data_IF_888767829564
#
_entry.id   IF_888767829564
#
_cell.length_a   1.000
_cell.length_b   1.000
_cell.length_c   1.000
_cell.angle_alpha   90.00
_cell.angle_beta   90.00
_cell.angle_gamma   90.00
#
_symmetry.space_group_name_H-M   'P 1'
#
loop_
_entity.id
_entity.type
_entity.pdbx_description
1 polymer ?
#
# COMPACT_ATOMS: atom_id res chain seq x y z
N UNK A 1 -9.98 26.50 67.02
CA UNK A 1 -9.28 27.48 65.88
C UNK A 1 -9.69 27.26 64.90
N UNK A 2 -11.22 27.52 64.19
CA UNK A 2 -11.31 28.99 64.00
C UNK A 2 -9.84 29.53 63.33
N UNK A 3 -9.90 30.13 62.27
CA UNK A 3 -10.89 31.10 61.24
C UNK A 3 -10.88 31.14 59.85
N UNK A 4 -12.01 31.47 59.61
CA UNK A 4 -12.67 33.08 58.83
C UNK A 4 -12.13 32.89 56.53
N UNK A 5 -13.35 32.50 56.68
CA UNK A 5 -13.81 33.33 55.52
C UNK A 5 -13.90 34.92 55.19
N UNK A 6 -14.25 35.46 54.31
CA UNK A 6 -14.57 35.54 52.69
C UNK A 6 -13.98 36.03 51.47
N UNK A 7 -14.57 35.94 50.74
CA UNK A 7 -14.96 37.73 50.00
C UNK A 7 -14.11 37.74 48.66
N UNK A 8 -13.94 38.02 47.59
CA UNK A 8 -15.31 38.13 46.77
C UNK A 8 -14.76 39.67 45.05
N UNK A 9 -15.34 39.11 44.10
CA UNK A 9 -14.97 40.05 42.49
C UNK A 9 -15.28 39.20 41.45
N UNK A 10 -16.54 39.24 41.25
CA UNK A 10 -16.88 39.83 39.61
C UNK A 10 -16.66 41.14 39.71
N UNK A 11 -16.32 41.48 37.80
CA UNK A 11 -17.17 42.68 37.23
C UNK A 11 -16.75 42.38 35.89
N UNK A 12 -17.47 43.03 35.05
CA UNK A 12 -17.60 42.96 33.40
C UNK A 12 -17.34 44.28 32.88
N UNK A 13 -16.92 44.70 32.16
CA UNK A 13 -16.95 46.24 31.46
C UNK A 13 -16.98 46.26 29.87
N UNK A 14 -17.77 46.43 29.00
CA UNK A 14 -17.63 46.28 27.54
C UNK A 14 -17.40 47.99 27.30
N UNK A 15 -17.39 47.96 25.76
CA UNK A 15 -17.39 48.45 24.85
C UNK A 15 -17.22 50.60 24.67
N UNK A 16 -16.27 50.79 24.05
CA UNK A 16 -16.68 52.43 23.36
C UNK A 16 -16.25 52.11 21.85
N UNK A 17 -17.17 52.70 20.68
CA UNK A 17 -17.16 52.51 19.43
C UNK A 17 -17.42 54.10 19.22
N UNK A 18 -17.35 54.09 17.86
CA UNK A 18 -17.38 55.86 16.86
C UNK A 18 -17.80 55.01 15.13
N UNK A 19 -18.81 55.60 14.74
CA UNK A 19 -19.36 55.27 13.26
C UNK A 19 -18.71 56.57 12.57
N UNK A 20 -19.04 55.87 10.86
CA UNK A 20 -19.54 56.91 10.05
C UNK A 20 -19.32 55.84 8.70
N UNK A 21 -19.61 55.52 7.48
CA UNK A 21 -21.30 56.59 7.46
C UNK A 21 -21.47 55.81 5.73
N UNK A 22 -22.85 55.65 5.58
CA UNK A 22 -23.81 55.64 4.44
C UNK A 22 -23.39 55.36 2.90
N UNK A 23 -23.57 54.35 1.89
CA UNK A 23 -24.19 54.72 0.82
C UNK A 23 -24.12 53.35 0.53
N UNK A 24 -25.62 53.31 -0.27
CA UNK A 24 -26.35 52.15 -1.09
C UNK A 24 -25.33 51.26 -2.29
N UNK A 25 -25.54 50.41 -2.73
CA UNK A 25 -26.75 49.46 -3.12
C UNK A 25 -26.30 48.27 -3.64
N UNK A 26 -27.59 46.98 -3.06
CA UNK A 26 -27.65 46.29 -4.13
C UNK A 26 -28.18 46.08 -5.38
N UNK A 27 -27.50 45.45 -6.23
CA UNK A 27 -27.53 45.36 -7.89
C UNK A 27 -26.33 46.19 -8.63
N UNK A 28 -25.10 45.33 -8.72
CA UNK A 28 -24.33 45.35 -9.38
C UNK A 28 -23.49 44.64 -9.02
N UNK A 29 -23.07 43.22 -9.13
CA UNK A 29 -22.11 43.03 -10.25
C UNK A 29 -21.87 41.49 -10.41
N UNK A 30 -23.22 40.96 -10.62
CA UNK A 30 -23.00 39.61 -11.55
C UNK A 30 -22.61 39.72 -12.85
N UNK A 31 -20.97 39.84 -12.82
CA UNK A 31 -20.19 39.80 -14.13
C UNK A 31 -19.05 38.47 -14.25
N UNK A 32 -19.50 37.51 -14.88
CA UNK A 32 -19.00 36.66 -15.36
C UNK A 32 -17.36 36.67 -15.51
N UNK A 33 -16.78 35.97 -15.31
CA UNK A 33 -14.92 35.68 -15.45
C UNK A 33 -14.57 34.31 -15.98
N UNK A 34 -15.31 34.08 -16.99
CA UNK A 34 -14.89 32.61 -17.42
C UNK A 34 -13.04 32.90 -17.62
N UNK A 35 -12.48 32.62 -16.36
CA UNK A 35 -10.99 32.76 -16.38
C UNK A 35 -10.43 31.30 -16.16
N UNK A 36 -9.72 30.38 -17.22
CA UNK A 36 -9.24 29.39 -17.23
C UNK A 36 -8.24 29.27 -16.83
N UNK A 37 -7.53 28.29 -16.32
CA UNK A 37 -6.04 27.98 -15.89
C UNK A 37 -5.63 28.06 -14.04
N UNK A 38 -6.13 27.62 -13.40
CA UNK A 38 -4.55 27.05 -12.81
C UNK A 38 -5.13 25.53 -12.26
N UNK A 39 -4.90 24.68 -12.88
CA UNK A 39 -4.96 23.01 -12.23
C UNK A 39 -3.91 22.85 -11.47
N UNK A 40 -3.53 23.60 -10.30
CA UNK A 40 -2.47 23.02 -9.48
C UNK A 40 -2.52 21.64 -9.37
N UNK A 41 -1.61 20.83 -9.72
CA UNK A 41 -1.77 19.49 -9.15
C UNK A 41 -1.41 19.66 -7.95
N UNK A 42 -2.09 19.56 -6.93
CA UNK A 42 -1.91 18.69 -6.00
C UNK A 42 -1.85 16.94 -5.81
N UNK A 43 -0.49 16.58 -6.79
CA UNK A 43 0.13 15.29 -6.78
C UNK A 43 0.79 15.47 -5.60
N UNK A 44 0.39 14.43 -4.37
CA UNK A 44 1.24 14.94 -3.53
C UNK A 44 0.37 14.99 -1.98
N UNK A 45 -0.79 15.08 -1.92
CA UNK A 45 -1.58 15.00 -0.53
C UNK A 45 -2.06 13.57 0.16
N UNK A 46 -2.04 13.07 -0.90
CA UNK A 46 -3.17 11.70 -0.08
C UNK A 46 -1.66 10.74 0.37
N UNK A 47 -0.55 10.84 0.80
CA UNK A 47 0.59 9.88 1.74
C UNK A 47 0.43 10.78 3.24
N UNK A 48 -0.18 12.21 3.37
CA UNK A 48 -0.19 12.37 4.76
C UNK A 48 -1.38 12.01 5.40
N UNK A 49 -2.86 11.70 4.79
CA UNK A 49 -4.14 11.26 5.27
C UNK A 49 -4.12 10.21 5.58
N UNK A 50 -3.45 9.02 4.25
CA UNK A 50 -3.69 7.46 4.65
C UNK A 50 -2.86 6.89 5.83
N UNK A 51 -1.63 7.81 5.99
CA UNK A 51 -1.02 7.23 7.32
C UNK A 51 -1.30 7.70 8.81
N UNK A 52 -2.62 8.46 8.43
CA UNK A 52 -3.15 8.85 10.06
C UNK A 52 -4.42 7.67 10.32
N UNK A 53 -4.53 6.73 9.39
CA UNK A 53 -5.12 5.61 9.83
C UNK A 53 -4.50 4.42 10.38
N UNK A 54 -3.31 4.94 10.60
CA UNK A 54 -2.79 3.85 11.36
C UNK A 54 -1.71 4.87 12.54
N UNK A 55 -1.90 6.00 12.86
CA UNK A 55 -1.64 6.70 14.33
C UNK A 55 0.06 7.16 13.63
N UNK A 56 0.31 7.73 12.11
CA UNK A 56 1.35 8.03 12.29
C UNK A 56 2.21 6.66 11.57
N UNK A 57 2.19 5.44 12.03
CA UNK A 57 2.66 4.22 11.79
C UNK A 57 3.95 4.06 11.11
N UNK A 58 3.17 4.55 9.37
CA UNK A 58 3.73 4.12 7.95
C UNK A 58 4.73 5.87 7.76
N UNK A 59 5.05 6.58 8.43
CA UNK A 59 5.12 8.02 8.26
C UNK A 59 6.15 7.64 7.09
N UNK A 60 7.51 6.66 7.73
CA UNK A 60 9.00 6.23 7.41
C UNK A 60 8.86 5.37 6.74
N UNK A 61 7.73 4.73 6.13
CA UNK A 61 7.63 3.60 5.10
C UNK A 61 7.67 4.28 3.64
N UNK A 62 8.60 3.73 2.90
CA UNK A 62 8.56 4.43 1.36
C UNK A 62 7.73 3.89 0.34
N UNK A 63 7.13 3.03 0.68
CA UNK A 63 6.46 2.05 -0.06
C UNK A 63 4.97 1.93 0.59
N UNK A 64 4.49 2.69 1.25
CA UNK A 64 3.21 2.92 1.69
C UNK A 64 2.42 3.84 1.19
N UNK A 65 1.53 3.49 0.30
CA UNK A 65 0.43 4.44 -0.83
C UNK A 65 -0.98 4.35 -0.50
N UNK A 66 -1.48 3.50 0.95
CA UNK A 66 -2.46 3.06 0.83
C UNK A 66 -2.95 1.60 1.31
N UNK A 67 -3.74 1.07 2.11
CA UNK A 67 -3.84 -0.31 2.48
C UNK A 67 -4.66 -0.94 1.22
N UNK A 68 -3.79 -2.12 0.96
CA UNK A 68 -4.84 -3.11 -0.25
C UNK A 68 -5.88 -3.84 0.33
N UNK A 69 -6.86 -3.87 -0.04
CA UNK A 69 -8.21 -4.75 0.32
C UNK A 69 -8.08 -5.76 -0.13
N UNK A 70 -7.69 -7.15 0.58
CA UNK A 70 -7.79 -8.61 0.63
C UNK A 70 -8.94 -8.75 0.88
N UNK A 71 -10.19 -8.74 1.34
CA UNK A 71 -11.15 -8.95 2.05
C UNK A 71 -11.84 -10.26 0.95
N UNK A 72 -12.80 -10.76 1.24
CA UNK A 72 -12.98 -12.15 0.80
C UNK A 72 -11.77 -13.22 0.26
N UNK A 73 -10.77 -13.07 0.67
CA UNK A 73 -9.62 -13.96 0.48
C UNK A 73 -9.26 -14.58 1.42
N UNK A 74 -9.49 -15.75 1.79
CA UNK A 74 -8.86 -16.99 2.59
C UNK A 74 -7.44 -16.68 3.17
N UNK A 75 -6.68 -16.39 1.98
CA UNK A 75 -4.64 -16.12 2.50
C UNK A 75 -4.30 -15.51 1.79
N UNK A 76 -3.49 -14.48 2.09
CA UNK A 76 -3.05 -13.11 1.72
C UNK A 76 -1.64 -13.88 1.88
N UNK A 77 -0.39 -13.44 0.83
CA UNK A 77 1.13 -13.17 0.87
C UNK A 77 1.31 -11.94 1.46
N UNK A 78 2.25 -12.08 1.92
CA UNK A 78 3.72 -10.39 2.24
C UNK A 78 5.12 -11.09 1.94
N UNK A 79 5.70 -10.63 0.99
CA UNK A 79 6.93 -10.82 1.08
C UNK A 79 8.01 -10.01 2.33
N UNK A 80 8.77 -10.89 2.49
CA UNK A 80 9.56 -10.08 3.51
C UNK A 80 11.10 -9.41 2.78
N UNK A 81 11.57 -8.61 2.87
CA UNK A 81 12.74 -8.13 2.27
C UNK A 81 12.56 -7.76 0.53
N UNK A 82 11.25 -6.93 0.66
CA UNK A 82 11.12 -6.34 -0.72
C UNK A 82 11.68 -4.64 -1.33
N UNK A 83 11.78 -4.26 -1.78
CA UNK A 83 12.28 -3.41 -2.23
C UNK A 83 13.86 -3.37 -2.62
N UNK A 84 14.08 -2.17 -3.42
CA UNK A 84 15.28 -1.95 -3.89
C UNK A 84 16.69 -2.45 -2.80
N UNK A 85 16.62 -1.82 -1.70
CA UNK A 85 17.48 -2.08 -0.73
C UNK A 85 16.94 -3.99 0.12
N UNK A 86 15.61 -4.32 -0.46
CA UNK A 86 15.25 -5.77 0.60
C UNK A 86 15.02 -5.28 2.30
N UNK A 87 14.70 -4.19 2.58
CA UNK A 87 14.23 -3.33 4.14
C UNK A 87 12.98 -3.22 3.92
N UNK A 88 11.79 -4.54 3.16
CA UNK A 88 10.53 -3.95 3.19
C UNK A 88 9.91 -4.38 3.11
N UNK A 89 8.80 -4.46 3.85
CA UNK A 89 7.49 -5.63 3.16
C UNK A 89 6.40 -5.12 2.14
N UNK A 90 6.05 -6.23 1.53
CA UNK A 90 5.44 -5.79 0.36
C UNK A 90 4.18 -7.24 -0.26
N UNK A 91 2.97 -6.52 -0.43
CA UNK A 91 2.51 -4.83 0.52
C UNK A 91 2.66 -4.58 1.76
N UNK A 92 2.76 -3.52 2.18
CA UNK A 92 3.13 -2.88 3.71
C UNK A 92 1.61 -2.70 4.50
N UNK A 93 0.90 -2.49 3.41
CA UNK A 93 -0.43 -2.93 4.24
C UNK A 93 -1.40 -3.71 3.60
N UNK A 94 -2.55 -4.18 4.46
CA UNK A 94 -3.56 -5.72 3.62
C UNK A 94 -4.95 -5.41 4.91
N UNK A 95 -5.72 -5.26 4.24
CA UNK A 95 -6.69 -4.71 5.24
C UNK A 95 -7.84 -6.74 4.71
N UNK A 96 -8.27 -7.37 5.66
CA UNK A 96 -8.31 -8.98 5.32
C UNK A 96 -9.95 -8.84 6.37
N UNK A 97 -10.53 -10.37 5.93
CA UNK A 97 -11.40 -10.73 6.45
C UNK A 97 -10.93 -11.50 8.34
N UNK A 98 -11.60 -11.43 9.43
CA UNK A 98 -11.24 -12.15 10.40
C UNK A 98 -11.03 -13.76 9.47
N UNK A 99 -10.34 -14.49 10.49
CA UNK A 99 -9.74 -16.05 9.74
C UNK A 99 -9.30 -15.83 8.63
N UNK A 100 -8.34 -14.88 7.93
CA UNK A 100 -7.58 -14.84 6.90
C UNK A 100 -6.12 -15.08 7.46
N UNK A 101 -5.56 -16.13 6.66
CA UNK A 101 -4.46 -16.52 7.17
C UNK A 101 -3.08 -15.22 6.48
N UNK A 102 -2.16 -14.87 6.86
CA UNK A 102 -0.92 -14.30 6.06
C UNK A 102 0.58 -15.25 6.17
N UNK A 103 0.42 -15.10 5.12
CA UNK A 103 1.79 -15.79 4.98
C UNK A 103 2.68 -14.79 4.13
N UNK A 104 3.53 -14.81 5.27
CA UNK A 104 5.26 -13.66 5.54
C UNK A 104 6.02 -14.90 4.97
N UNK A 105 6.61 -14.90 3.62
CA UNK A 105 7.14 -15.24 2.87
C UNK A 105 8.82 -14.51 2.37
N UNK A 106 10.00 -14.72 2.56
CA UNK A 106 11.09 -14.43 2.57
C UNK A 106 12.00 -14.32 1.24
N UNK A 107 11.84 -13.20 0.86
CA UNK A 107 12.93 -13.37 -0.95
C UNK A 107 14.70 -13.29 -0.85
N UNK A 108 14.99 -13.60 0.24
CA UNK A 108 16.44 -13.79 0.74
C UNK A 108 17.20 -12.25 0.51
N UNK A 109 16.61 -11.19 -0.17
CA UNK A 109 16.79 -10.34 0.00
C UNK A 109 17.16 -9.08 0.95
N UNK A 110 18.27 -8.47 1.76
CA UNK A 110 18.43 -7.33 2.52
C UNK A 110 18.81 -7.76 3.62
N UNK A 111 19.41 -9.18 3.65
CA UNK A 111 20.23 -10.09 4.83
C UNK A 111 19.11 -10.77 5.78
N UNK A 112 18.78 -10.64 7.27
CA UNK A 112 17.85 -11.06 7.93
C UNK A 112 17.06 -10.39 8.71
N UNK A 113 15.51 -10.62 8.83
CA UNK A 113 14.36 -10.33 8.75
C UNK A 113 13.61 -11.18 9.75
N UNK A 114 12.98 -10.57 10.57
CA UNK A 114 11.74 -11.35 11.51
C UNK A 114 10.85 -10.61 10.68
N UNK A 115 9.41 -10.81 11.62
CA UNK A 115 8.38 -10.26 11.99
C UNK A 115 7.26 -10.09 13.05
N UNK A 116 7.65 -8.69 13.33
CA UNK A 116 6.98 -8.79 14.93
C UNK A 116 5.70 -8.03 15.11
N UNK A 117 4.83 -8.35 15.87
CA UNK A 117 3.68 -7.90 16.46
C UNK A 117 3.93 -6.78 17.00
N UNK A 118 3.69 -5.54 16.38
CA UNK A 118 3.78 -4.25 17.93
C UNK A 118 2.65 -4.02 18.43
N UNK A 119 2.31 -4.98 20.16
CA UNK A 119 1.44 -4.23 20.79
C UNK A 119 1.12 -3.04 21.16
N UNK A 120 -0.26 -2.78 21.65
CA UNK A 120 -0.80 -1.20 21.75
C UNK A 120 0.08 -0.82 22.88
N UNK A 121 0.41 -1.60 24.05
CA UNK A 121 0.82 -1.44 25.50
C UNK A 121 2.11 -1.74 25.99
N UNK A 122 3.22 -1.41 26.02
CA UNK A 122 4.05 -1.28 26.29
C UNK A 122 4.44 -2.94 27.11
N UNK A 123 3.68 -2.97 28.01
CA UNK A 123 3.57 -3.92 28.97
C UNK A 123 2.92 -5.33 28.64
N UNK A 124 2.59 -5.31 27.30
CA UNK A 124 2.06 -5.93 26.91
C UNK A 124 2.86 -7.06 25.90
N UNK A 125 2.47 -8.66 25.71
CA UNK A 125 3.59 -9.43 24.83
C UNK A 125 3.28 -9.44 23.40
N UNK A 126 3.71 -9.66 22.48
CA UNK A 126 3.55 -9.82 20.93
C UNK A 126 2.68 -10.87 20.97
N UNK A 127 1.34 -10.73 20.28
CA UNK A 127 0.72 -11.82 19.05
C UNK A 127 1.31 -12.96 18.67
N UNK A 128 2.67 -12.21 18.22
CA UNK A 128 3.20 -12.73 16.84
C UNK A 128 4.33 -12.76 17.12
N UNK A 129 5.60 -13.28 17.05
CA UNK A 129 6.58 -13.42 16.60
C UNK A 129 7.37 -14.25 15.87
N UNK A 130 7.95 -14.25 14.10
CA UNK A 130 8.83 -15.20 13.67
C UNK A 130 10.31 -15.19 14.07
N UNK A 131 11.14 -16.33 13.91
CA UNK A 131 12.82 -16.54 14.08
C UNK A 131 12.87 -15.22 13.10
N UNK A 132 14.47 -14.89 13.25
CA UNK A 132 15.19 -14.33 12.28
C UNK A 132 15.66 -15.23 11.26
N UNK A 133 15.38 -14.97 10.28
CA UNK A 133 15.48 -15.58 8.88
C UNK A 133 16.08 -15.07 7.45
N UNK A 134 16.72 -15.19 6.70
CA UNK A 134 16.91 -15.15 5.78
C UNK A 134 17.57 -15.72 4.48
N UNK A 135 16.94 -16.71 4.52
CA UNK A 135 16.35 -17.83 3.25
C UNK A 135 15.70 -17.83 2.67
N UNK A 136 15.57 -17.23 1.17
CA UNK A 136 14.68 -17.33 -0.12
C UNK A 136 13.39 -18.75 0.43
N UNK A 137 11.98 -18.27 0.09
CA UNK A 137 11.20 -19.08 0.34
C UNK A 137 11.48 -19.62 1.58
N UNK A 138 12.05 -19.00 2.89
CA UNK A 138 11.61 -19.58 4.19
C UNK A 138 10.03 -18.52 4.49
N UNK A 139 9.07 -19.35 5.24
CA UNK A 139 8.05 -18.90 5.78
C UNK A 139 7.75 -19.07 7.10
N UNK A 140 6.44 -17.92 7.38
CA UNK A 140 6.15 -17.65 8.66
C UNK A 140 4.75 -17.45 8.25
N UNK A 141 3.37 -18.03 8.78
CA UNK A 141 2.45 -17.63 8.93
C UNK A 141 1.43 -17.29 10.08
N UNK A 142 0.56 -16.61 10.25
CA UNK A 142 -0.23 -16.43 10.97
C UNK A 142 -1.56 -16.28 10.85
N UNK A 143 -3.27 -16.99 11.55
CA UNK A 143 -4.50 -16.54 11.33
C UNK A 143 -4.72 -15.22 12.28
N UNK A 144 -5.54 -14.59 11.53
CA UNK A 144 -5.86 -13.66 12.17
C UNK A 144 -7.71 -13.61 12.87
N UNK A 145 -8.13 -13.93 14.20
CA UNK A 145 -8.95 -14.00 14.02
C UNK A 145 -10.30 -13.23 14.73
N UNK A 146 -9.34 -12.34 15.10
CA UNK A 146 -9.90 -10.89 15.70
C UNK A 146 -10.29 -9.81 15.28
N UNK A 147 -10.93 -8.93 15.30
CA UNK A 147 -11.35 -7.40 14.48
C UNK A 147 -10.43 -7.19 15.17
N UNK A 148 -9.26 -6.33 14.47
CA UNK A 148 -8.67 -5.25 14.84
C UNK A 148 -7.18 -5.14 14.35
N UNK A 149 -6.67 -3.76 14.41
CA UNK A 149 -5.47 -3.23 13.19
C UNK A 149 -3.95 -4.03 14.15
N UNK A 150 -3.20 -4.93 13.17
CA UNK A 150 -2.13 -5.30 13.83
C UNK A 150 -1.06 -4.48 13.13
N UNK A 151 -0.38 -3.97 13.79
CA UNK A 151 1.11 -3.35 13.35
C UNK A 151 2.37 -4.61 13.64
N UNK A 152 3.48 -4.22 12.49
CA UNK A 152 4.46 -5.13 12.91
C UNK A 152 5.47 -4.53 12.42
N UNK A 153 6.68 -4.88 12.71
CA UNK A 153 7.99 -4.33 12.42
C UNK A 153 9.11 -5.65 12.52
N UNK A 154 10.35 -5.82 11.34
CA UNK A 154 11.22 -6.36 11.81
C UNK A 154 12.16 -6.02 12.31
N UNK A 155 12.62 -6.01 13.52
CA UNK A 155 13.80 -6.03 14.88
C UNK A 155 14.96 -4.70 14.48
N UNK A 156 15.57 -5.72 13.07
CA UNK A 156 16.95 -5.18 12.68
C UNK A 156 16.29 -3.78 12.12
N UNK A 157 15.35 -3.62 11.73
CA UNK A 157 15.26 -2.60 10.14
C UNK A 157 13.84 -1.55 10.45
N UNK A 158 13.47 -1.76 12.27
CA UNK A 158 12.41 -1.05 12.44
C UNK A 158 12.80 0.80 12.03
N UNK A 159 13.68 1.15 12.63
CA UNK A 159 14.47 2.24 12.31
C UNK A 159 14.23 2.95 11.48
N UNK A 160 14.56 2.04 10.00
CA UNK A 160 15.00 2.27 8.91
C UNK A 160 13.35 2.37 8.04
N UNK A 161 12.04 1.74 8.71
CA UNK A 161 11.15 1.85 8.12
C UNK A 161 10.37 0.70 7.81
N UNK A 162 11.04 -0.27 8.17
CA UNK A 162 10.69 -1.95 7.90
C UNK A 162 9.74 -2.32 8.49
N UNK A 163 8.44 -1.79 8.23
CA UNK A 163 7.12 -1.65 9.50
C UNK A 163 5.88 -2.12 8.71
N UNK A 164 4.95 -2.98 9.05
CA UNK A 164 3.70 -3.16 8.05
C UNK A 164 2.55 -3.20 9.16
N UNK A 165 1.69 -3.55 8.19
CA UNK A 165 0.15 -3.49 9.22
C UNK A 165 -0.86 -4.94 8.03
N UNK A 166 -1.60 -5.55 9.19
CA UNK A 166 -2.72 -5.92 8.94
C UNK A 166 -3.79 -5.45 10.26
N UNK A 167 -5.00 -4.66 8.69
CA UNK A 167 -6.11 -4.50 9.72
C UNK A 167 -7.10 -5.49 9.11
N UNK A 168 -8.23 -6.16 9.90
CA UNK A 168 -9.05 -7.33 10.03
C UNK A 168 -10.48 -6.55 10.91
N UNK A 169 -10.83 -6.96 9.49
CA UNK A 169 -13.01 -6.27 9.55
C UNK A 169 -12.76 -5.13 8.58
N UNK A 170 -12.42 -3.92 9.35
CA UNK A 170 -12.26 -2.38 8.48
C UNK A 170 -11.21 -1.58 9.00
N UNK A 171 -11.29 -0.96 8.12
CA UNK A 171 -10.01 0.36 8.37
C UNK A 171 -11.00 2.01 7.99
N UNK A 172 -10.47 2.95 8.41
CA UNK A 172 -10.63 4.32 8.01
C UNK A 172 -9.73 4.63 7.04
N UNK A 173 -8.70 3.71 6.68
CA UNK A 173 -7.66 4.21 5.77
C UNK A 173 -8.07 4.23 4.23
N UNK A 174 -7.74 4.79 3.14
CA UNK A 174 -7.91 4.78 1.35
C UNK A 174 -7.90 3.12 1.70
N UNK A 175 -8.68 2.32 0.52
CA UNK A 175 -8.19 1.06 -0.02
C UNK A 175 -7.74 1.38 -1.27
N UNK A 176 -7.43 0.60 -1.36
CA UNK A 176 -6.74 -0.08 -2.61
C UNK A 176 -7.02 -1.23 -3.29
N UNK A 177 -7.99 -1.35 -4.81
CA UNK A 177 -7.76 -2.78 -5.08
C UNK A 177 -7.14 -3.41 -5.61
N UNK A 178 -5.96 -4.20 -5.32
CA UNK A 178 -5.53 -4.72 -5.65
C UNK A 178 -5.16 -5.59 -7.09
N UNK A 179 -6.36 -5.70 -7.67
CA UNK A 179 -6.83 -6.66 -8.88
C UNK A 179 -7.27 -5.58 -9.85
N UNK A 180 -7.26 -3.92 -9.64
CA UNK A 180 -7.98 -3.36 -10.41
C UNK A 180 -6.85 -2.87 -11.28
N UNK A 181 -5.78 -3.48 -12.11
CA UNK A 181 -4.22 -3.01 -12.61
C UNK A 181 -4.54 -2.55 -13.52
N UNK A 182 -4.32 -0.55 -13.53
CA UNK A 182 -3.34 -0.25 -14.57
C UNK A 182 -4.05 0.59 -15.95
N UNK A 183 -5.65 0.47 -15.66
CA UNK A 183 -6.29 1.21 -16.62
C UNK A 183 -7.03 2.64 -15.72
N UNK A 184 -5.65 3.74 -16.47
CA UNK A 184 -6.49 5.18 -16.60
C UNK A 184 -7.21 5.08 -17.61
N UNK A 185 -8.59 4.87 -17.14
CA UNK A 185 -9.09 4.98 -18.54
C UNK A 185 -10.51 5.12 -17.85
N UNK A 186 -10.79 6.55 -17.62
CA UNK A 186 -12.05 6.66 -17.63
C UNK A 186 -13.50 6.38 -17.73
N UNK A 187 -14.28 5.90 -16.71
CA UNK A 187 -15.62 5.35 -16.85
C UNK A 187 -16.33 6.01 -17.89
N UNK A 188 -16.35 5.93 -19.09
CA UNK A 188 -17.19 6.72 -19.98
C UNK A 188 -17.44 5.11 -20.92
N UNK A 189 -19.28 5.61 -21.48
CA UNK A 189 -19.40 4.34 -22.46
C UNK A 189 -18.39 3.80 -23.19
N UNK A 190 -17.84 2.74 -23.34
CA UNK A 190 -16.47 2.72 -24.25
C UNK A 190 -16.62 2.95 -26.23
N UNK A 191 -16.12 3.62 -26.82
CA UNK A 191 -16.45 4.02 -28.25
C UNK A 191 -16.08 3.04 -28.95
N UNK A 192 -16.10 2.60 -30.07
CA UNK A 192 -15.86 1.94 -31.50
C UNK A 192 -14.55 1.78 -31.50
N UNK A 193 -13.92 2.93 -31.09
CA UNK A 193 -12.03 2.77 -31.23
C UNK A 193 -11.72 1.85 -30.00
N UNK A 194 -11.94 2.13 -29.11
CA UNK A 194 -11.52 1.08 -28.25
C UNK A 194 -11.48 -0.47 -28.38
N UNK A 195 -12.27 -1.20 -28.98
CA UNK A 195 -12.11 -2.46 -29.45
C UNK A 195 -11.16 -2.85 -30.63
N UNK A 196 -10.10 -2.28 -31.18
CA UNK A 196 -9.15 -2.25 -32.13
C UNK A 196 -7.59 -2.44 -31.27
N UNK A 197 -7.99 -2.27 -29.70
CA UNK A 197 -6.30 -2.63 -29.86
C UNK A 197 -5.50 -3.71 -28.64
N UNK A 198 -6.68 -4.64 -29.25
CA UNK A 198 -6.98 -6.21 -28.82
C UNK A 198 -6.44 -7.03 -29.41
N UNK A 199 -5.23 -6.50 -30.59
CA UNK A 199 -4.97 -7.46 -31.91
C UNK A 199 -3.56 -7.88 -31.92
N UNK A 200 -2.86 -7.29 -30.92
CA UNK A 200 -1.26 -7.30 -30.98
C UNK A 200 -0.34 -7.57 -29.83
N UNK A 201 -0.53 -9.08 -29.36
CA UNK A 201 0.69 -9.40 -28.54
C UNK A 201 0.67 -11.16 -28.39
N UNK A 202 0.42 -11.60 -28.73
CA UNK A 202 1.18 -12.77 -28.79
C UNK A 202 2.39 -13.13 -29.74
N UNK A 203 3.43 -13.41 -29.59
CA UNK A 203 4.63 -14.28 -29.68
C UNK A 203 6.02 -14.26 -28.99
N UNK A 204 5.53 -15.74 -28.87
CA UNK A 204 7.38 -16.44 -28.43
C UNK A 204 7.86 -16.44 -27.62
N UNK A 205 7.80 -17.62 -26.69
CA UNK A 205 8.63 -18.19 -25.31
C UNK A 205 8.16 -19.71 -25.32
N UNK A 206 9.17 -20.69 -26.00
CA UNK A 206 9.21 -21.98 -25.78
C UNK A 206 9.84 -22.43 -26.92
N UNK A 207 11.75 -22.55 -26.26
CA UNK A 207 12.26 -23.22 -27.00
C UNK A 207 12.13 -24.11 -25.91
N UNK A 208 12.19 -25.49 -26.29
CA UNK A 208 11.68 -26.73 -25.97
C UNK A 208 12.98 -27.66 -26.29
N UNK A 209 14.12 -28.05 -25.41
CA UNK A 209 15.37 -28.66 -26.18
C UNK A 209 14.95 -30.23 -26.02
N UNK A 210 15.03 -31.19 -27.17
CA UNK A 210 14.68 -32.39 -27.20
C UNK A 210 15.71 -32.78 -28.30
N UNK A 211 16.95 -33.52 -27.46
CA UNK A 211 17.77 -34.00 -28.12
C UNK A 211 17.35 -35.52 -28.16
N UNK A 212 16.52 -36.29 -29.20
CA UNK A 212 16.76 -38.22 -29.28
C UNK A 212 17.80 -38.25 -30.64
N UNK A 213 19.10 -38.86 -30.39
CA UNK A 213 19.44 -39.44 -30.95
C UNK A 213 18.57 -40.29 -31.96
N UNK A 214 18.66 -41.16 -32.93
CA UNK A 214 18.46 -42.34 -33.87
C UNK A 214 19.46 -42.65 -34.92
N UNK A 215 19.71 -44.13 -34.94
CA UNK A 215 20.92 -43.92 -35.68
C UNK A 215 20.36 -44.65 -37.00
N UNK A 216 21.58 -45.06 -37.36
CA UNK A 216 21.89 -45.79 -39.08
C UNK A 216 20.55 -46.27 -39.64
N UNK A 217 20.72 -46.18 -41.55
CA UNK A 217 20.73 -46.79 -42.56
C UNK A 217 21.37 -46.27 -43.60
N UNK A 218 22.59 -46.85 -44.14
CA UNK A 218 23.01 -46.81 -45.28
C UNK A 218 22.34 -47.24 -47.03
N UNK A 219 22.28 -47.03 -47.90
CA UNK A 219 23.13 -47.62 -49.13
C UNK A 219 24.24 -46.53 -49.76
N UNK A 220 25.66 -47.02 -50.30
CA UNK A 220 25.66 -47.99 -51.03
C UNK A 220 26.22 -47.66 -52.36
N UNK A 221 26.43 -47.14 -53.48
CA UNK A 221 26.70 -47.04 -54.80
C UNK A 221 27.56 -45.76 -55.08
N UNK A 222 28.39 -46.02 -55.79
CA UNK A 222 29.36 -46.43 -56.80
C UNK A 222 30.33 -46.32 -57.31
N UNK A 223 31.34 -47.15 -58.02
CA UNK A 223 32.63 -46.83 -58.74
C UNK A 223 32.13 -45.65 -60.21
N UNK A 224 33.18 -44.57 -60.39
CA UNK A 224 33.72 -44.51 -61.54
C UNK A 224 35.22 -43.78 -61.45
N UNK A 225 36.29 -44.26 -61.17
CA UNK A 225 36.98 -44.69 -62.88
C UNK A 225 37.83 -43.79 -63.15
N UNK A 226 38.95 -44.28 -63.98
CA UNK A 226 39.72 -43.29 -64.72
C UNK A 226 40.77 -42.05 -64.35
N UNK A 227 42.20 -41.46 -64.38
CA UNK A 227 42.90 -42.32 -65.33
C UNK A 227 44.49 -41.68 -64.59
#
# INVERSE_FOLDING_TARGET
MSESSPSEGREATAADGVADGTTLGRRDLFRTGVGAAAATGAAGAGGTAAAQAYGGWFEDVSNYEGTLDYTGRDAVTVEVGAGENGLLFEPPAVLVDPGTTVTFEWTGAGGQHNVVHQPDSEDADPAFESELMGEEGATFEYTFEEESTFRYYCSPHQAVGMKGAVAVGETEDELIDPDAGGGGGSSGPLTTADLLVLAGAVALGLVLVVAVVSAANSPGEGEQSTR
#
